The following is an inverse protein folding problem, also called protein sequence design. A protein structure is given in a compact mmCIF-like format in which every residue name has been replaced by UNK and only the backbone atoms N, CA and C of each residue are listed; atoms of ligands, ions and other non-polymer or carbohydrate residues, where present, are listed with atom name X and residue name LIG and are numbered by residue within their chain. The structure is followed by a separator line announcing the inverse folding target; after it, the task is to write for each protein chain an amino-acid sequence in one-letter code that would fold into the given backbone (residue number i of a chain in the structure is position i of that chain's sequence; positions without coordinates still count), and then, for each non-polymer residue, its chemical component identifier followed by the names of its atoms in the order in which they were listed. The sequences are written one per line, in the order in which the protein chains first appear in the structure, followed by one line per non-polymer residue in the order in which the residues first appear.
data_IF_365238258193
#
_entry.id   IF_365238258193
#
_cell.length_a   1.000
_cell.length_b   1.000
_cell.length_c   1.000
_cell.angle_alpha   90.00
_cell.angle_beta   90.00
_cell.angle_gamma   90.00
#
_symmetry.space_group_name_H-M   'P 1'
#
loop_
_entity.id
_entity.type
_entity.pdbx_description
1 polymer ?
#
# COMPACT_ATOMS: atom_id res chain seq x y z
N UNK A 1 -23.56 11.28 29.68
CA UNK A 1 -22.80 9.85 29.58
C UNK A 1 -22.19 10.20 28.07
N UNK A 2 -20.80 10.12 27.43
CA UNK A 2 -20.64 10.05 26.10
C UNK A 2 -19.94 8.50 26.05
N UNK A 3 -21.51 8.26 25.05
CA UNK A 3 -20.94 6.42 24.64
C UNK A 3 -19.73 6.72 23.75
N UNK A 4 -18.57 5.77 24.25
CA UNK A 4 -17.31 5.53 23.83
C UNK A 4 -18.30 4.64 22.21
N UNK A 5 -17.85 4.45 20.99
CA UNK A 5 -18.09 4.18 19.86
C UNK A 5 -17.73 2.72 20.59
N UNK A 6 -18.84 1.64 20.16
CA UNK A 6 -18.51 0.56 20.55
C UNK A 6 -17.34 -0.36 19.41
N UNK A 7 -16.07 -0.60 19.95
CA UNK A 7 -15.04 -0.92 18.87
C UNK A 7 -15.79 -2.10 17.99
N UNK A 8 -15.55 -2.57 16.90
CA UNK A 8 -15.94 -3.76 16.50
C UNK A 8 -15.52 -4.62 16.90
N UNK A 9 -16.13 -6.26 17.80
CA UNK A 9 -15.20 -6.76 18.04
C UNK A 9 -14.08 -7.69 16.93
N UNK A 10 -13.51 -8.44 16.78
CA UNK A 10 -12.17 -8.85 16.54
C UNK A 10 -12.63 -9.64 15.12
N UNK A 11 -13.75 -10.43 15.21
CA UNK A 11 -14.53 -11.50 14.33
C UNK A 11 -15.47 -10.71 13.37
N UNK A 12 -16.02 -9.72 13.76
CA UNK A 12 -16.73 -8.29 13.06
C UNK A 12 -15.63 -8.28 11.92
N UNK A 13 -13.94 -7.51 12.09
CA UNK A 13 -13.67 -7.52 11.63
C UNK A 13 -12.81 -8.38 10.53
N UNK A 14 -12.82 -9.20 10.95
CA UNK A 14 -12.01 -10.64 10.09
C UNK A 14 -13.61 -10.71 8.83
N UNK A 15 -14.43 -10.86 9.85
CA UNK A 15 -16.17 -11.29 8.13
C UNK A 15 -16.04 -10.28 7.60
N UNK A 16 -15.63 -9.32 7.75
CA UNK A 16 -15.78 -7.56 6.71
C UNK A 16 -15.35 -7.61 6.19
N UNK A 17 -13.49 -8.04 6.46
CA UNK A 17 -12.56 -8.25 5.63
C UNK A 17 -12.87 -9.13 4.64
N UNK A 18 -12.80 -10.15 4.95
CA UNK A 18 -13.53 -11.36 3.72
C UNK A 18 -14.51 -11.13 3.48
N UNK A 19 -15.52 -10.51 3.19
CA UNK A 19 -16.78 -9.86 2.49
C UNK A 19 -16.43 -9.07 1.55
N UNK A 20 -15.10 -8.48 2.08
CA UNK A 20 -14.56 -7.45 0.91
C UNK A 20 -13.81 -8.11 -0.19
N UNK A 21 -12.98 -8.81 0.09
CA UNK A 21 -12.26 -9.83 -0.90
C UNK A 21 -12.98 -10.52 -1.55
N UNK A 22 -14.09 -10.99 -1.33
CA UNK A 22 -14.98 -11.67 -1.93
C UNK A 22 -16.05 -11.37 -2.65
N UNK A 23 -16.75 -10.48 -2.27
CA UNK A 23 -17.57 -9.37 -2.82
C UNK A 23 -17.46 -8.01 -3.52
N UNK A 24 -16.33 -7.67 -2.89
CA UNK A 24 -15.87 -6.39 -2.92
C UNK A 24 -16.97 -4.95 -1.86
N UNK A 25 -17.46 -5.15 -1.46
CA UNK A 25 -17.92 -4.57 0.09
C UNK A 25 -17.56 -5.45 1.51
N UNK A 26 -17.40 -4.39 2.17
CA UNK A 26 -17.59 -5.14 4.20
C UNK A 26 -19.22 -5.54 3.96
N UNK A 27 -20.08 -4.30 4.15
CA UNK A 27 -21.18 -4.34 4.42
C UNK A 27 -22.21 -4.00 3.11
N UNK A 28 -22.89 -5.01 2.49
CA UNK A 28 -24.23 -4.37 1.25
C UNK A 28 -24.76 -3.13 1.75
N UNK A 29 -25.08 -2.94 2.85
CA UNK A 29 -26.24 -2.15 3.21
C UNK A 29 -25.40 -0.53 3.37
N UNK A 30 -24.70 -1.36 3.45
CA UNK A 30 -23.64 0.37 3.85
C UNK A 30 -23.85 1.42 2.78
N UNK A 31 -24.09 2.82 2.72
CA UNK A 31 -24.00 3.76 1.58
C UNK A 31 -22.65 4.34 1.60
N UNK A 32 -21.53 3.88 2.81
CA UNK A 32 -20.21 4.59 2.55
C UNK A 32 -19.63 3.76 1.49
N UNK A 33 -18.36 4.37 0.57
CA UNK A 33 -17.84 4.04 -0.40
C UNK A 33 -17.15 2.99 0.50
N UNK A 34 -17.61 1.14 -0.53
CA UNK A 34 -16.75 -0.23 -0.14
C UNK A 34 -15.46 -0.43 0.48
N UNK A 35 -14.39 0.35 -0.26
CA UNK A 35 -12.92 0.59 -0.16
C UNK A 35 -12.91 1.29 0.88
N UNK A 36 -13.31 2.16 1.53
CA UNK A 36 -13.61 2.99 2.61
C UNK A 36 -13.65 2.45 3.69
N UNK A 37 -14.97 2.07 3.79
CA UNK A 37 -15.40 0.99 4.78
C UNK A 37 -14.19 -0.66 4.62
N UNK A 38 -13.71 -1.18 3.96
CA UNK A 38 -12.49 -2.22 4.07
C UNK A 38 -11.50 -1.15 4.44
N UNK A 39 -11.22 0.07 3.93
CA UNK A 39 -10.11 1.27 5.39
C UNK A 39 -9.83 0.85 6.50
N UNK A 40 -11.15 1.42 7.19
CA UNK A 40 -11.48 1.39 8.27
C UNK A 40 -11.48 0.27 9.22
N UNK A 41 -11.82 -1.01 8.48
CA UNK A 41 -12.06 -2.41 9.15
C UNK A 41 -10.47 -2.77 8.99
N UNK A 42 -9.86 -2.29 8.07
CA UNK A 42 -7.95 -3.00 7.99
C UNK A 42 -7.57 -2.31 8.82
N UNK A 43 -7.47 -0.82 9.12
CA UNK A 43 -7.14 0.19 10.35
C UNK A 43 -7.22 -0.42 11.51
N UNK A 44 -8.39 -0.90 12.28
CA UNK A 44 -9.15 -1.00 13.39
C UNK A 44 -8.48 -2.56 13.10
N UNK A 45 -8.33 -3.80 12.56
CA UNK A 45 -7.61 -4.85 12.95
C UNK A 45 -6.44 -4.91 13.04
N UNK A 46 -5.42 -3.73 12.25
CA UNK A 46 -3.79 -3.77 12.21
C UNK A 46 -3.85 -3.07 13.87
N UNK A 47 -4.55 -2.24 14.12
CA UNK A 47 -4.49 -1.68 15.28
C UNK A 47 -4.95 -2.45 16.68
N UNK A 48 -5.58 -3.66 16.71
CA UNK A 48 -5.78 -4.69 17.31
C UNK A 48 -5.30 -5.69 17.35
N UNK A 49 -4.32 -6.53 15.91
CA UNK A 49 -4.00 -7.15 15.76
C UNK A 49 -2.76 -7.35 14.35
N UNK A 50 -2.21 -6.26 14.87
CA UNK A 50 -1.01 -6.07 13.21
C UNK A 50 -0.64 -7.41 12.20
N UNK A 51 -0.61 -8.50 12.73
CA UNK A 51 -0.15 -9.54 12.00
C UNK A 51 -1.22 -10.09 11.53
N UNK A 52 -2.88 -9.92 11.64
CA UNK A 52 -3.77 -10.73 10.96
C UNK A 52 -3.75 -9.22 9.76
N UNK A 53 -4.24 -7.57 10.02
CA UNK A 53 -4.11 -6.65 9.59
C UNK A 53 -2.93 -6.94 8.40
N UNK A 54 -1.63 -7.42 8.77
CA UNK A 54 -0.30 -7.60 7.20
C UNK A 54 -1.30 -8.61 6.67
N UNK A 55 -1.55 -9.76 7.06
CA UNK A 55 -1.75 -10.77 5.84
C UNK A 55 -3.04 -10.18 5.42
N UNK A 56 -4.15 -9.95 5.78
CA UNK A 56 -5.24 -8.73 4.55
C UNK A 56 -4.46 -7.85 3.66
N UNK A 57 -3.36 -7.09 4.18
CA UNK A 57 -2.68 -6.12 3.27
C UNK A 57 -2.16 -6.63 1.93
N UNK A 58 -1.71 -7.97 2.56
CA UNK A 58 -1.19 -9.24 1.52
C UNK A 58 -2.23 -9.76 0.41
N UNK A 59 -3.51 -10.00 1.07
CA UNK A 59 -4.56 -10.52 0.11
C UNK A 59 -4.82 -9.41 -0.47
N UNK A 60 -5.34 -8.48 0.03
CA UNK A 60 -5.95 -7.40 -0.64
C UNK A 60 -4.95 -6.62 -1.82
N UNK A 61 -4.20 -6.76 -1.52
CA UNK A 61 -2.83 -5.72 -2.40
C UNK A 61 -2.39 -7.07 -3.53
N UNK A 62 -2.51 -8.36 -3.38
CA UNK A 62 -2.68 -9.41 -4.73
C UNK A 62 -4.04 -9.98 -5.23
N UNK A 63 -5.13 -9.20 -4.72
CA UNK A 63 -6.07 -9.68 -5.43
C UNK A 63 -7.10 -8.89 -7.17
N UNK A 64 -6.40 -9.58 -8.07
CA UNK A 64 -7.10 -9.58 -9.49
C UNK A 64 -8.47 -8.97 -9.44
N UNK A 65 -8.98 -9.41 -8.86
CA UNK A 65 -10.93 -8.77 -8.03
C UNK A 65 -11.26 -7.51 -7.97
N UNK A 66 -10.31 -7.02 -6.74
CA UNK A 66 -10.62 -5.69 -6.44
C UNK A 66 -9.75 -4.77 -7.06
N UNK A 67 -10.36 -3.72 -7.76
CA UNK A 67 -9.42 -2.53 -8.26
C UNK A 67 -9.34 -1.23 -7.67
N UNK A 68 -9.15 -1.18 -6.66
CA UNK A 68 -9.28 -0.16 -5.99
C UNK A 68 -7.64 0.29 -5.03
N UNK A 69 -6.81 1.10 -6.20
CA UNK A 69 -5.99 1.50 -6.31
C UNK A 69 -5.07 2.09 -4.94
N UNK A 70 -6.25 3.12 -4.38
CA UNK A 70 -5.91 3.88 -3.22
C UNK A 70 -5.98 2.45 -1.87
N UNK A 71 -6.60 2.04 -1.73
CA UNK A 71 -6.93 0.59 -1.12
C UNK A 71 -5.41 -0.40 -0.74
N UNK A 72 -5.05 -0.66 -1.84
CA UNK A 72 -4.14 -1.31 -2.24
C UNK A 72 -2.75 -0.63 -1.97
N UNK A 73 -2.41 1.04 -2.61
CA UNK A 73 -1.37 1.35 -2.04
C UNK A 73 -0.80 1.83 -0.27
N UNK A 74 -2.08 1.90 0.08
CA UNK A 74 -2.19 1.53 1.51
C UNK A 74 -1.54 0.68 2.40
N UNK A 75 -2.38 -0.67 1.54
CA UNK A 75 -1.88 -2.23 2.30
C UNK A 75 -0.18 -2.25 1.65
N UNK A 76 0.16 -1.52 0.70
CA UNK A 76 1.92 -1.67 0.41
C UNK A 76 2.64 -1.04 0.94
N UNK A 77 1.98 0.62 1.68
CA UNK A 77 2.37 1.71 2.56
C UNK A 77 2.76 0.83 3.85
N UNK A 78 1.50 -0.13 4.46
CA UNK A 78 1.93 -0.74 5.74
C UNK A 78 2.41 -2.02 5.78
N UNK A 79 2.76 -2.57 4.60
CA UNK A 79 3.55 -3.37 4.11
C UNK A 79 5.10 -3.33 4.29
N UNK A 80 5.62 -1.88 3.41
CA UNK A 80 7.10 -1.53 3.84
C UNK A 80 7.16 -1.19 5.18
N UNK A 81 6.50 -0.56 5.85
CA UNK A 81 6.56 -0.33 6.90
C UNK A 81 6.54 -0.84 8.24
N UNK A 82 6.47 -2.07 7.84
CA UNK A 82 6.74 -3.35 9.22
C UNK A 82 7.57 -4.49 8.65
N UNK A 83 8.12 -4.19 10.00
CA UNK A 83 9.72 -4.78 10.32
C UNK A 83 9.27 -6.86 9.78
N UNK A 84 8.27 -6.87 9.25
CA UNK A 84 8.11 -8.59 9.42
C UNK A 84 7.64 -8.90 7.80
N UNK A 85 7.50 -7.84 6.98
CA UNK A 85 6.77 -7.52 6.02
C UNK A 85 7.11 -7.29 4.47
N UNK A 86 8.11 -6.44 4.89
CA UNK A 86 9.07 -5.27 4.01
C UNK A 86 9.87 -6.46 2.79
N UNK A 87 10.28 -7.54 3.34
CA UNK A 87 10.61 -8.27 2.11
C UNK A 87 9.80 -9.01 1.19
N UNK A 88 8.95 -9.20 2.16
CA UNK A 88 7.62 -9.31 0.99
C UNK A 88 6.97 -8.06 0.10
N UNK A 89 7.25 -7.21 0.42
CA UNK A 89 6.87 -5.74 -0.14
C UNK A 89 7.85 -5.66 -1.22
N UNK A 90 9.27 -5.73 -1.31
CA UNK A 90 10.20 -5.67 -1.91
C UNK A 90 10.40 -6.75 -3.38
N UNK A 91 10.14 -7.96 -2.98
CA UNK A 91 9.99 -9.01 -3.69
C UNK A 91 8.49 -8.71 -4.47
N UNK A 92 7.28 -8.18 -4.15
CA UNK A 92 5.64 -7.61 -4.46
C UNK A 92 6.23 -6.68 -5.65
N UNK A 93 7.07 -5.73 -5.53
CA UNK A 93 7.56 -4.62 -6.18
C UNK A 93 8.59 -4.98 -7.19
N UNK A 94 9.46 -5.72 -6.69
CA UNK A 94 10.81 -6.23 -8.31
C UNK A 94 9.76 -7.38 -9.05
N UNK A 95 8.88 -8.11 -9.01
CA UNK A 95 8.21 -8.84 -9.54
C UNK A 95 7.00 -8.39 -10.29
N UNK A 96 5.77 -7.72 -9.62
CA UNK A 96 5.15 -6.66 -10.50
C UNK A 96 5.47 -5.34 -11.01
N UNK A 97 6.61 -5.08 -11.02
CA UNK A 97 6.95 -3.41 -11.54
C UNK A 97 5.99 -3.09 -12.59
N UNK A 98 6.00 -3.82 -13.49
CA UNK A 98 5.15 -3.45 -14.83
C UNK A 98 4.12 -3.06 -14.53
N UNK A 99 3.24 -3.81 -13.38
CA UNK A 99 1.58 -3.55 -13.17
C UNK A 99 0.98 -2.67 -12.20
N UNK A 100 2.13 -2.19 -11.52
CA UNK A 100 2.14 -1.12 -10.71
C UNK A 100 1.21 -0.03 -11.29
N UNK A 101 0.37 0.49 -10.46
CA UNK A 101 -0.47 1.68 -10.76
C UNK A 101 0.49 3.08 -10.35
N UNK A 102 -0.33 4.25 -10.66
CA UNK A 102 0.27 5.27 -10.65
C UNK A 102 0.36 5.80 -8.87
N UNK A 103 -0.87 5.44 -7.58
CA UNK A 103 -0.04 5.13 -6.24
C UNK A 103 0.52 4.37 -5.87
N UNK A 104 0.41 2.92 -6.21
CA UNK A 104 1.29 1.54 -6.02
C UNK A 104 3.26 2.49 -6.19
N UNK A 105 3.08 2.70 -7.34
CA UNK A 105 4.17 3.33 -7.87
C UNK A 105 4.72 4.48 -6.50
N UNK A 106 3.83 5.67 -6.53
CA UNK A 106 4.07 6.67 -5.88
C UNK A 106 4.48 6.08 -4.32
N UNK A 107 3.90 5.11 -3.57
CA UNK A 107 4.16 4.60 -2.76
C UNK A 107 5.37 4.26 -2.24
N UNK A 108 6.07 3.13 -3.09
CA UNK A 108 7.35 2.73 -3.38
C UNK A 108 8.29 3.59 -3.29
N UNK A 109 8.54 4.82 -4.51
CA UNK A 109 9.09 5.73 -4.31
C UNK A 109 9.35 6.37 -2.97
N UNK A 110 8.06 7.09 -2.64
CA UNK A 110 8.23 7.54 -1.31
C UNK A 110 8.71 6.82 -0.33
N UNK A 111 8.40 5.61 0.14
CA UNK A 111 9.36 4.48 0.89
C UNK A 111 10.95 4.71 0.69
N UNK A 112 11.32 4.70 -0.73
CA UNK A 112 12.80 4.33 -0.56
C UNK A 112 13.35 5.80 -0.30
N UNK A 113 12.63 7.10 -0.64
CA UNK A 113 13.08 8.34 -0.63
C UNK A 113 13.10 8.96 1.20
N UNK A 114 12.15 8.44 1.68
CA UNK A 114 12.46 8.11 3.15
C UNK A 114 13.23 7.56 3.97
N UNK A 115 13.53 5.99 3.11
CA UNK A 115 14.75 5.04 4.02
C UNK A 115 15.98 5.53 3.40
N UNK A 116 16.40 6.41 2.54
CA UNK A 116 17.76 6.74 2.48
C UNK A 116 18.24 7.52 3.70
N UNK A 117 16.90 7.96 4.74
CA UNK A 117 18.04 8.96 6.18
C UNK A 117 17.87 7.68 7.03
N UNK A 118 17.24 6.84 6.81
CA UNK A 118 17.58 5.28 7.52
C UNK A 118 18.92 5.26 8.24
N UNK A 119 18.92 4.81 9.42
CA UNK A 119 20.88 4.29 9.75
C UNK A 119 21.23 3.18 9.31
N UNK A 120 20.28 2.37 8.99
CA UNK A 120 20.32 1.01 8.70
C UNK A 120 19.14 0.75 7.80
N UNK A 121 19.29 1.23 6.84
CA UNK A 121 18.35 0.92 5.28
C UNK A 121 17.81 -0.64 4.91
N UNK A 122 16.85 -1.15 4.95
CA UNK A 122 16.99 -2.62 4.07
C UNK A 122 17.45 -2.74 3.16
N UNK A 123 17.79 -3.90 3.12
CA UNK A 123 18.48 -4.04 1.18
C UNK A 123 18.10 -4.11 0.29
N UNK A 124 18.19 -3.17 -0.63
CA UNK A 124 17.14 -3.32 -1.70
C UNK A 124 17.66 -4.16 -2.89
N UNK A 125 16.68 -5.10 -3.49
CA UNK A 125 16.85 -5.91 -4.35
C UNK A 125 17.64 -5.67 -6.00
N UNK A 126 18.38 -6.25 -6.23
CA UNK A 126 19.15 -5.95 -7.61
C UNK A 126 18.23 -5.46 -8.81
N UNK A 127 17.98 -4.63 -9.23
CA UNK A 127 17.13 -3.97 -10.27
C UNK A 127 16.13 -3.66 -9.60
N UNK A 128 15.61 -3.14 -8.63
CA UNK A 128 14.35 -2.74 -8.25
C UNK A 128 14.33 -1.12 -8.68
N UNK A 129 15.52 -0.41 -8.55
CA UNK A 129 15.16 0.95 -8.75
C UNK A 129 15.08 1.18 -9.83
N UNK A 130 16.16 0.60 -10.83
CA UNK A 130 15.48 0.36 -12.87
C UNK A 130 14.19 0.27 -12.76
N UNK A 131 13.51 -0.63 -12.29
CA UNK A 131 12.18 -0.84 -12.61
C UNK A 131 11.67 -0.08 -12.23
N UNK A 132 11.30 0.50 -10.85
CA UNK A 132 10.50 1.51 -10.47
C UNK A 132 10.47 2.99 -11.24
N UNK A 133 11.71 3.54 -11.75
CA UNK A 133 12.49 3.95 -12.55
C UNK A 133 11.73 3.88 -13.91
N UNK A 134 11.69 2.81 -14.16
CA UNK A 134 11.34 2.59 -15.96
C UNK A 134 9.63 2.78 -15.56
N UNK A 135 8.94 2.20 -14.75
CA UNK A 135 7.60 2.36 -14.66
C UNK A 135 6.95 3.86 -14.47
N UNK A 136 7.71 4.79 -13.79
CA UNK A 136 7.57 6.26 -13.74
C UNK A 136 7.66 6.43 -15.39
N UNK A 137 8.74 6.25 -15.93
CA UNK A 137 8.45 6.85 -17.51
C UNK A 137 7.59 6.32 -18.37
N UNK A 138 6.82 4.84 -17.99
CA UNK A 138 5.58 5.09 -18.51
C UNK A 138 3.98 5.18 -18.15
N UNK A 139 4.33 5.67 -16.69
CA UNK A 139 3.33 6.91 -16.04
C UNK A 139 2.67 8.06 -15.59
N UNK A 140 4.48 8.65 -16.19
CA UNK A 140 4.63 10.09 -15.52
C UNK A 140 3.62 10.76 -16.19
N UNK A 141 3.17 10.74 -17.40
CA UNK A 141 1.97 11.25 -18.77
C UNK A 141 0.18 10.66 -18.05
N UNK A 142 0.35 9.61 -16.89
CA UNK A 142 -1.20 9.43 -16.64
C UNK A 142 -2.10 10.59 -15.62
N UNK A 143 -3.40 10.68 -16.34
CA UNK A 143 -3.72 11.75 -15.67
C UNK A 143 -3.81 11.60 -14.52
N UNK A 144 -3.67 10.68 -13.53
CA UNK A 144 -3.59 10.47 -11.98
C UNK A 144 -2.59 10.71 -11.41
N UNK A 145 -1.28 10.70 -12.18
CA UNK A 145 0.00 11.26 -11.74
C UNK A 145 0.28 12.54 -11.04
N UNK A 146 -0.57 13.19 -11.38
CA UNK A 146 -0.90 14.94 -10.96
C UNK A 146 -1.29 14.49 -9.25
N UNK A 147 -2.06 13.86 -9.60
CA UNK A 147 -3.22 13.91 -8.24
C UNK A 147 -2.30 13.07 -7.06
N UNK A 148 -1.61 12.50 -7.56
CA UNK A 148 -1.04 11.63 -6.20
C UNK A 148 0.30 11.72 -5.99
N UNK A 149 0.92 13.30 -7.00
CA UNK A 149 2.27 13.86 -6.62
C UNK A 149 3.28 13.25 -6.98
N UNK A 150 3.15 12.04 -8.32
CA UNK A 150 4.05 11.55 -8.89
C UNK A 150 5.54 11.76 -9.10
N UNK A 151 5.08 13.10 -10.04
CA UNK A 151 6.59 13.42 -10.69
C UNK A 151 7.07 14.20 -9.42
N UNK A 152 6.36 14.69 -7.90
CA UNK A 152 7.61 15.44 -6.99
C UNK A 152 8.12 14.40 -6.49
N UNK A 153 7.24 13.29 -5.61
CA UNK A 153 7.93 11.91 -5.43
C UNK A 153 8.81 11.22 -6.26
N UNK A 154 8.84 11.14 -7.39
CA UNK A 154 9.78 10.65 -8.17
C UNK A 154 11.46 11.75 -8.30
N UNK A 155 11.05 13.04 -8.34
CA UNK A 155 12.35 14.29 -8.15
C UNK A 155 12.95 14.12 -6.92
N UNK A 156 12.21 13.71 -5.89
CA UNK A 156 13.13 13.67 -4.56
C UNK A 156 13.46 12.39 -4.31
N UNK A 157 13.03 10.98 -4.79
CA UNK A 157 13.79 9.93 -4.78
C UNK A 157 15.25 9.90 -5.62
N UNK A 158 14.85 10.42 -6.55
CA UNK A 158 15.77 10.59 -7.19
C UNK A 158 16.98 11.62 -7.38
N UNK A 159 16.96 12.71 -5.97
CA UNK A 159 17.81 13.02 -5.84
C UNK A 159 18.27 12.30 -4.88
N UNK A 160 17.41 12.22 -3.84
CA UNK A 160 18.32 11.05 -2.86
C UNK A 160 19.45 9.98 -3.27
N UNK A 161 19.35 9.34 -4.19
CA UNK A 161 20.04 8.66 -5.51
C UNK A 161 20.57 8.77 -6.36
N UNK A 162 20.99 10.11 -6.90
CA UNK A 162 21.55 10.03 -7.84
C UNK A 162 22.97 10.50 -7.47
N UNK A 163 23.29 10.63 -6.03
CA UNK A 163 24.86 11.32 -5.32
C UNK A 163 25.46 9.98 -5.30
N UNK A 164 25.24 9.05 -6.05
CA UNK A 164 25.65 7.84 -5.80
C UNK A 164 26.42 7.31 -7.38
N UNK A 165 26.86 8.39 -8.68
CA UNK A 165 28.00 8.15 -9.27
C UNK A 165 28.99 8.63 -9.53
#
# INVERSE_FOLDING_TARGET
MMMSPNKPELQELFDGLNSYLAYGYVNELSPEDPAKDAFDYLNALYLANQHEGLVFCKLILESEILYNDFLRSTCLSYLLLSESSWQYSFSFLLENSKALSVPLLKEALFYFYCAKNETDPYPVPDGLFEKLMARYEELKDDPDAKFYHLHETYNDFLKAYSSNN
#
